data_IF_596780995481
#
_entry.id   IF_596780995481
#
_cell.length_a   1.000
_cell.length_b   1.000
_cell.length_c   1.000
_cell.angle_alpha   90.00
_cell.angle_beta   90.00
_cell.angle_gamma   90.00
#
_symmetry.space_group_name_H-M   'P 1'
#
loop_
_entity.id
_entity.type
_entity.pdbx_description
1 polymer ?
#
# COMPACT_ATOMS: atom_id res chain seq x y z
N UNK A 1 28.51 -11.22 3.32
CA UNK A 1 27.80 -10.07 2.50
C UNK A 1 28.30 -8.94 2.86
N UNK A 2 28.23 -7.89 2.18
CA UNK A 2 29.13 -6.75 2.60
C UNK A 2 27.92 -5.95 3.43
N UNK A 3 28.36 -4.93 4.47
CA UNK A 3 27.35 -4.51 4.95
C UNK A 3 27.27 -2.68 4.81
N UNK A 4 26.61 -3.08 3.30
CA UNK A 4 26.47 -1.85 2.56
C UNK A 4 25.13 -1.32 2.86
N UNK A 5 24.68 -0.18 3.45
CA UNK A 5 23.84 0.70 3.83
C UNK A 5 23.66 1.11 2.25
N UNK A 6 22.06 1.12 2.06
CA UNK A 6 21.50 1.61 0.43
C UNK A 6 21.13 2.65 0.89
N UNK A 7 21.31 4.41 0.35
CA UNK A 7 20.64 5.42 -0.06
C UNK A 7 19.05 5.33 -0.42
N UNK A 8 18.94 4.43 -0.78
CA UNK A 8 17.77 4.16 -1.92
C UNK A 8 16.78 3.90 -1.45
N UNK A 9 15.66 4.59 -1.49
CA UNK A 9 14.22 4.63 -0.83
C UNK A 9 13.69 3.17 -0.88
N UNK A 10 13.42 2.82 -2.00
CA UNK A 10 13.18 0.95 -2.12
C UNK A 10 13.65 0.11 -1.51
N UNK A 11 15.11 -0.20 -1.56
CA UNK A 11 16.13 -0.90 -0.48
C UNK A 11 15.91 -0.48 0.87
N UNK A 12 15.83 0.93 1.40
CA UNK A 12 15.21 1.40 2.69
C UNK A 12 14.00 0.55 3.14
N UNK A 13 12.99 0.80 2.16
CA UNK A 13 11.50 0.80 2.38
C UNK A 13 11.54 -1.41 2.24
N UNK A 14 11.69 -1.88 1.94
CA UNK A 14 11.83 -3.66 1.75
C UNK A 14 12.39 -3.90 3.14
N UNK A 15 13.34 -3.39 3.61
CA UNK A 15 14.35 -3.86 4.78
C UNK A 15 13.12 -3.67 6.39
N UNK A 16 12.90 -2.19 6.40
CA UNK A 16 11.85 -1.33 6.89
C UNK A 16 10.60 -2.65 7.09
N UNK A 17 9.73 -2.91 6.04
CA UNK A 17 8.84 -3.54 5.58
C UNK A 17 8.96 -5.10 6.24
N UNK A 18 9.76 -5.12 5.55
CA UNK A 18 10.20 -6.57 6.25
C UNK A 18 10.66 -6.85 8.21
N UNK A 19 11.33 -6.07 8.64
CA UNK A 19 11.45 -5.88 10.12
C UNK A 19 10.05 -5.20 10.77
N UNK A 20 9.21 -4.77 10.00
CA UNK A 20 7.74 -4.61 10.68
C UNK A 20 6.77 -5.49 10.67
N UNK A 21 7.19 -6.42 9.41
CA UNK A 21 6.83 -8.19 9.35
C UNK A 21 7.21 -9.09 10.40
N UNK A 22 8.54 -8.98 10.55
CA UNK A 22 9.15 -9.62 11.47
C UNK A 22 8.31 -9.35 12.92
N UNK A 23 8.37 -8.18 13.72
CA UNK A 23 8.12 -7.90 14.53
C UNK A 23 6.34 -8.20 15.10
N UNK A 24 5.74 -7.96 13.78
CA UNK A 24 4.62 -8.24 13.75
C UNK A 24 4.22 -10.44 14.08
N UNK A 25 5.12 -10.74 13.35
CA UNK A 25 4.87 -12.61 12.89
C UNK A 25 5.49 -12.91 14.54
N UNK A 26 6.74 -12.41 14.98
CA UNK A 26 6.92 -12.51 16.71
C UNK A 26 5.82 -12.13 17.65
N UNK A 27 5.19 -11.19 17.56
CA UNK A 27 4.21 -10.87 18.83
C UNK A 27 3.13 -11.66 18.39
N UNK A 28 2.24 -12.01 17.46
CA UNK A 28 0.75 -13.04 17.12
C UNK A 28 1.58 -14.39 17.60
N UNK A 29 2.70 -15.07 17.17
CA UNK A 29 3.31 -16.17 17.71
C UNK A 29 3.77 -16.50 19.01
N UNK A 30 4.05 -15.21 19.88
CA UNK A 30 4.02 -15.01 21.47
C UNK A 30 2.90 -15.20 21.88
N UNK A 31 1.49 -15.42 21.22
CA UNK A 31 0.16 -14.68 21.91
C UNK A 31 -0.34 -16.28 21.03
N UNK A 32 -0.15 -16.90 20.53
CA UNK A 32 -0.47 -17.68 20.11
C UNK A 32 -1.81 -17.97 18.92
N UNK A 33 -1.47 -16.53 18.18
CA UNK A 33 -2.47 -16.52 17.00
C UNK A 33 -1.86 -16.58 15.86
N UNK A 34 -1.57 -17.84 15.67
CA UNK A 34 -0.93 -18.65 14.27
C UNK A 34 -2.17 -17.96 13.03
N UNK A 35 -3.31 -17.98 12.85
CA UNK A 35 -3.97 -17.52 12.23
C UNK A 35 -4.18 -16.53 11.59
N UNK A 36 -3.62 -15.76 12.24
CA UNK A 36 -3.03 -13.72 12.04
C UNK A 36 -1.82 -13.52 10.90
N UNK A 37 -1.29 -14.67 11.12
CA UNK A 37 0.33 -14.65 10.53
C UNK A 37 0.21 -14.91 8.80
N UNK A 38 -0.13 -16.34 8.87
CA UNK A 38 -0.66 -17.01 7.04
C UNK A 38 -0.29 -15.63 5.89
N UNK A 39 -1.43 -14.62 6.00
CA UNK A 39 -1.62 -13.94 5.44
C UNK A 39 -1.29 -12.51 4.89
N UNK A 40 -0.39 -12.38 6.32
CA UNK A 40 0.99 -11.14 5.99
C UNK A 40 1.67 -11.68 5.06
N UNK A 41 2.27 -12.98 5.91
CA UNK A 41 3.64 -13.69 5.19
C UNK A 41 2.94 -13.53 3.23
N UNK A 42 2.10 -14.23 3.13
CA UNK A 42 1.70 -14.23 2.17
C UNK A 42 2.07 -13.42 1.16
N UNK A 43 0.70 -12.30 1.39
CA UNK A 43 0.85 -11.07 0.74
C UNK A 43 2.50 -10.25 0.59
N UNK A 44 3.60 -10.68 1.88
CA UNK A 44 4.55 -10.37 1.75
C UNK A 44 5.16 -10.83 -0.12
N UNK A 45 4.75 -11.66 -0.34
CA UNK A 45 5.78 -12.24 -1.33
C UNK A 45 5.03 -11.28 -2.86
N UNK A 46 3.80 -10.92 -2.70
CA UNK A 46 3.26 -10.20 -3.58
C UNK A 46 3.53 -8.40 -3.61
N UNK A 47 3.87 -8.34 -2.15
CA UNK A 47 4.55 -6.74 -2.42
C UNK A 47 6.75 -7.48 -2.89
N UNK A 48 6.91 -7.79 -2.62
CA UNK A 48 8.65 -8.37 -2.70
C UNK A 48 8.46 -8.23 -4.25
N UNK A 49 7.72 -9.22 -5.07
CA UNK A 49 7.66 -9.76 -6.29
C UNK A 49 7.63 -8.08 -7.65
N UNK A 50 5.94 -8.18 -7.17
CA UNK A 50 5.37 -7.14 -8.23
C UNK A 50 5.58 -5.84 -7.12
N UNK A 51 6.20 -4.68 -6.42
CA UNK A 51 6.67 -4.03 -6.13
C UNK A 51 8.57 -3.96 -6.19
N UNK A 52 8.96 -4.35 -4.96
CA UNK A 52 10.24 -4.52 -4.88
C UNK A 52 11.44 -4.63 -6.01
N UNK A 53 11.23 -5.94 -6.90
CA UNK A 53 11.96 -5.95 -7.81
C UNK A 53 11.72 -5.58 -8.91
N UNK A 54 10.23 -5.74 -9.31
CA UNK A 54 9.89 -5.29 -10.41
C UNK A 54 10.30 -3.62 -10.54
N UNK A 55 10.05 -2.77 -9.70
CA UNK A 55 10.84 -1.50 -9.83
C UNK A 55 11.95 -1.22 -9.82
N UNK A 56 12.45 -2.30 -9.13
CA UNK A 56 14.52 -2.36 -9.21
C UNK A 56 14.80 -3.00 -10.48
N UNK A 57 14.13 -3.78 -11.02
CA UNK A 57 14.70 -4.74 -12.20
C UNK A 57 16.08 -4.42 -12.75
N UNK A 58 16.15 -3.30 -12.88
CA UNK A 58 17.21 -2.34 -13.83
C UNK A 58 18.51 -2.58 -12.80
N UNK A 59 18.18 -2.32 -11.71
CA UNK A 59 19.18 -2.24 -10.33
C UNK A 59 19.76 -2.85 -10.46
N UNK A 60 19.07 -4.25 -9.97
CA UNK A 60 19.03 -5.47 -9.87
C UNK A 60 20.00 -6.83 -11.04
N UNK A 61 19.87 -5.81 -12.65
CA UNK A 61 20.72 -6.41 -13.31
C UNK A 61 21.97 -5.86 -13.71
N UNK A 62 22.12 -4.51 -13.09
CA UNK A 62 23.20 -3.68 -13.18
C UNK A 62 23.21 -2.86 -14.04
N UNK A 63 22.06 -2.67 -15.10
CA UNK A 63 21.97 -1.19 -15.89
C UNK A 63 22.13 0.02 -15.28
N UNK A 64 21.98 -0.13 -13.72
CA UNK A 64 22.18 1.48 -12.97
C UNK A 64 23.64 1.52 -12.48
N UNK A 65 24.80 0.45 -12.75
CA UNK A 65 26.02 0.14 -12.03
C UNK A 65 26.11 -0.64 -11.87
N UNK A 66 27.58 -1.34 -11.50
CA UNK A 66 28.17 -2.14 -10.39
C UNK A 66 27.57 -2.11 -9.16
N UNK A 67 27.96 -0.88 -8.38
CA UNK A 67 27.28 -0.64 -6.92
C UNK A 67 26.01 -0.67 -6.64
N UNK A 68 25.55 0.23 -7.43
CA UNK A 68 23.64 0.22 -7.27
C UNK A 68 23.49 -1.57 -7.29
N UNK A 69 23.78 -2.33 -8.23
CA UNK A 69 23.58 -3.84 -8.48
C UNK A 69 23.80 -4.09 -7.22
N UNK A 70 24.89 -4.14 -6.55
CA UNK A 70 25.52 -5.05 -5.58
C UNK A 70 24.54 -4.57 -4.36
N UNK A 71 24.23 -3.11 -4.13
CA UNK A 71 23.30 -2.22 -2.89
C UNK A 71 21.95 -3.10 -3.09
N UNK A 72 21.26 -3.21 -4.84
CA UNK A 72 20.06 -3.80 -4.51
C UNK A 72 19.76 -5.59 -4.17
N UNK A 73 21.08 -5.83 -4.59
CA UNK A 73 20.96 -7.40 -4.23
C UNK A 73 21.42 -7.94 -3.14
N UNK A 74 21.86 -7.13 -2.20
CA UNK A 74 22.34 -6.89 -0.40
C UNK A 74 21.34 -6.75 -0.18
N UNK A 75 20.15 -5.77 -0.32
CA UNK A 75 19.04 -5.57 0.03
C UNK A 75 18.41 -6.94 -0.17
N UNK A 76 17.94 -7.26 -1.10
CA UNK A 76 17.24 -8.14 -1.52
C UNK A 76 18.11 -9.52 -1.03
N UNK A 77 18.81 -9.60 -0.18
CA UNK A 77 19.75 -10.50 -0.16
C UNK A 77 19.09 -10.79 1.71
N UNK A 78 19.00 -10.01 1.98
CA UNK A 78 19.13 -10.12 3.77
C UNK A 78 17.42 -10.41 3.51
N UNK A 79 16.72 -9.73 3.15
CA UNK A 79 15.05 -10.01 3.43
C UNK A 79 14.66 -11.05 2.62
N UNK A 80 15.72 -11.65 1.63
CA UNK A 80 15.55 -13.11 1.68
C UNK A 80 15.91 -14.16 2.54
N UNK A 81 16.92 -13.89 3.37
CA UNK A 81 17.32 -14.61 4.80
C UNK A 81 16.48 -14.80 5.69
N UNK A 82 15.42 -13.16 5.81
CA UNK A 82 14.80 -13.24 7.11
C UNK A 82 13.30 -14.01 6.72
N UNK A 83 13.07 -13.54 5.41
CA UNK A 83 11.54 -14.12 4.98
C UNK A 83 11.94 -15.77 5.32
N UNK A 84 12.68 -16.40 4.93
CA UNK A 84 13.09 -17.41 5.00
C UNK A 84 13.07 -18.19 6.25
N UNK A 85 13.68 -18.07 7.13
CA UNK A 85 13.62 -18.19 8.41
C UNK A 85 12.14 -17.74 8.95
N UNK A 86 11.66 -16.40 8.52
CA UNK A 86 10.31 -16.65 9.16
C UNK A 86 8.99 -17.43 8.46
N UNK A 87 9.68 -18.24 7.55
CA UNK A 87 8.73 -18.81 6.98
C UNK A 87 8.46 -20.27 7.54
N UNK A 88 10.01 -20.85 7.87
CA UNK A 88 10.53 -22.16 7.69
C UNK A 88 9.31 -22.63 8.99
N UNK A 89 8.29 -22.37 9.99
CA UNK A 89 7.77 -23.16 10.35
C UNK A 89 6.51 -23.61 9.74
N UNK A 90 5.95 -22.75 9.00
CA UNK A 90 5.27 -23.30 7.93
C UNK A 90 5.48 -23.70 7.10
N UNK A 91 6.40 -23.51 6.39
CA UNK A 91 6.36 -24.24 4.74
C UNK A 91 8.05 -24.77 5.00
N UNK A 92 8.66 -25.80 5.83
CA UNK A 92 9.59 -26.38 6.22
C UNK A 92 10.24 -26.82 5.34
N UNK A 93 10.15 -27.64 4.26
CA UNK A 93 10.83 -28.53 3.04
C UNK A 93 10.98 -27.45 2.26
N UNK A 94 10.54 -26.58 1.55
CA UNK A 94 10.84 -25.42 0.79
C UNK A 94 11.65 -24.46 1.53
N UNK A 95 11.45 -24.00 2.27
CA UNK A 95 12.20 -22.83 3.32
C UNK A 95 13.87 -23.92 3.43
N UNK A 96 13.78 -24.91 4.05
CA UNK A 96 15.52 -25.36 3.60
C UNK A 96 15.81 -25.83 2.39
N UNK A 97 15.28 -26.07 1.86
CA UNK A 97 15.80 -25.80 0.05
C UNK A 97 16.07 -24.71 -0.17
N UNK A 98 15.19 -23.39 -0.22
CA UNK A 98 15.63 -21.82 -0.33
C UNK A 98 17.15 -21.75 0.57
N UNK A 99 16.77 -22.17 1.80
CA UNK A 99 18.25 -21.90 2.83
C UNK A 99 19.81 -22.53 2.20
N UNK A 100 19.59 -23.89 1.92
CA UNK A 100 20.61 -24.29 1.26
C UNK A 100 21.22 -24.07 0.13
N UNK A 101 20.50 -22.74 -0.43
CA UNK A 101 20.73 -22.20 -1.43
C UNK A 101 21.39 -20.67 -0.79
N UNK A 102 21.03 -19.75 -0.59
CA UNK A 102 20.99 -18.62 0.13
C UNK A 102 22.38 -19.26 1.07
N UNK A 103 22.98 -20.22 1.99
CA UNK A 103 23.65 -20.31 2.44
C UNK A 103 25.10 -20.36 1.71
N UNK A 104 24.78 -20.80 0.79
CA UNK A 104 26.01 -20.32 -0.31
C UNK A 104 26.77 -19.23 -0.38
N UNK A 105 25.78 -18.18 -0.84
CA UNK A 105 26.17 -16.95 -1.14
C UNK A 105 26.49 -16.09 0.40
N UNK A 106 25.61 -16.48 1.42
CA UNK A 106 25.69 -15.63 2.51
C UNK A 106 26.69 -15.80 3.57
N UNK A 107 26.71 -17.28 3.55
CA UNK A 107 28.37 -17.64 4.33
C UNK A 107 27.60 -18.10 5.65
N UNK A 108 26.48 -18.50 5.51
CA UNK A 108 25.86 -18.98 7.11
C UNK A 108 26.36 -20.38 7.47
N UNK A 109 26.67 -20.35 8.20
CA UNK A 109 27.23 -21.79 8.64
C UNK A 109 26.30 -22.76 9.55
N UNK A 110 24.91 -22.75 9.30
CA UNK A 110 23.82 -23.65 9.85
C UNK A 110 23.42 -24.33 8.43
N UNK A 111 23.45 -25.82 8.98
CA UNK A 111 23.23 -26.44 7.16
C UNK A 111 21.93 -26.84 7.10
N UNK A 112 20.81 -26.63 8.38
CA UNK A 112 19.56 -26.28 7.87
C UNK A 112 19.11 -25.14 8.16
N UNK A 113 17.68 -24.41 7.65
CA UNK A 113 17.05 -22.98 8.46
C UNK A 113 16.41 -23.69 9.53
N UNK A 114 16.14 -24.87 10.14
CA UNK A 114 15.61 -25.15 11.04
C UNK A 114 16.45 -24.87 12.75
N UNK A 115 17.63 -24.70 12.68
CA UNK A 115 18.52 -24.91 13.06
C UNK A 115 18.95 -23.19 13.52
N UNK A 116 18.30 -22.68 12.86
CA UNK A 116 18.46 -21.27 13.09
C UNK A 116 17.43 -20.74 14.07
N UNK A 117 17.74 -19.44 14.84
CA UNK A 117 16.54 -18.91 15.64
C UNK A 117 15.40 -18.52 15.16
N UNK A 118 14.10 -18.10 15.43
CA UNK A 118 13.67 -16.70 14.66
C UNK A 118 14.11 -15.82 14.41
N UNK A 119 13.56 -14.84 13.45
CA UNK A 119 14.65 -13.75 13.42
C UNK A 119 14.34 -12.66 14.31
N UNK A 120 14.90 -11.60 14.78
CA UNK A 120 14.12 -10.64 15.63
C UNK A 120 14.51 -9.03 15.04
N UNK A 121 13.40 -8.93 15.15
CA UNK A 121 13.54 -6.97 14.31
C UNK A 121 14.84 -6.58 14.72
N UNK A 122 14.78 -5.53 13.39
CA UNK A 122 15.55 -4.45 13.81
C UNK A 122 14.80 -3.23 13.94
N UNK A 123 14.55 -2.56 15.16
CA UNK A 123 13.78 -1.32 15.21
C UNK A 123 14.80 -0.48 14.49
N UNK A 124 15.68 -0.60 14.29
CA UNK A 124 16.59 0.91 13.65
C UNK A 124 16.65 0.71 12.13
N UNK A 125 16.18 0.04 11.80
CA UNK A 125 15.91 -0.66 10.37
C UNK A 125 14.25 0.02 9.68
N UNK A 126 13.47 -0.07 11.30
CA UNK A 126 12.19 0.45 10.75
C UNK A 126 11.94 2.21 10.40
N UNK A 127 11.23 2.09 9.09
CA UNK A 127 11.27 4.10 8.86
C UNK A 127 9.88 3.99 8.52
N UNK A 128 8.75 4.19 9.37
CA UNK A 128 7.53 4.21 9.05
C UNK A 128 7.21 5.12 7.66
N UNK A 129 8.03 6.38 8.08
CA UNK A 129 7.97 7.77 7.01
C UNK A 129 8.18 6.56 5.32
N UNK A 130 9.37 6.18 5.10
CA UNK A 130 9.06 5.59 4.53
C UNK A 130 7.91 4.41 3.54
N UNK A 131 7.76 3.55 5.05
CA UNK A 131 7.02 2.68 4.43
C UNK A 131 5.16 3.51 3.57
N UNK A 132 4.96 4.63 4.54
CA UNK A 132 3.78 5.18 4.42
C UNK A 132 3.92 5.62 2.58
N UNK A 133 5.09 6.41 2.45
CA UNK A 133 5.79 7.09 0.79
C UNK A 133 5.08 5.91 -0.24
N UNK A 134 5.71 4.55 0.33
CA UNK A 134 5.62 3.78 -0.53
C UNK A 134 4.07 3.07 -1.02
N UNK A 135 3.43 2.96 0.17
CA UNK A 135 1.93 2.41 0.44
C UNK A 135 1.18 3.30 -0.53
N UNK A 136 1.44 4.93 -0.04
CA UNK A 136 0.85 6.05 -1.10
C UNK A 136 1.07 5.75 -2.52
N UNK A 137 2.28 5.79 -2.86
CA UNK A 137 3.05 5.40 -4.21
C UNK A 137 1.84 3.73 -4.68
N UNK A 138 1.74 2.87 -3.73
CA UNK A 138 0.95 1.56 -4.70
C UNK A 138 0.04 2.20 -4.65
N UNK A 139 -1.21 2.48 -3.43
CA UNK A 139 -2.65 2.96 -3.41
C UNK A 139 -2.49 3.77 -5.28
N UNK A 140 -1.90 4.95 -5.40
CA UNK A 140 -1.94 5.25 -6.69
C UNK A 140 -1.94 4.56 -7.73
N UNK A 141 -1.04 3.74 -7.89
CA UNK A 141 -0.85 3.17 -9.07
C UNK A 141 -1.71 2.13 -9.45
N UNK A 142 -2.34 1.49 -8.06
CA UNK A 142 -3.47 0.54 -8.10
C UNK A 142 -4.73 0.99 -8.59
N UNK A 143 -4.96 2.30 -8.36
CA UNK A 143 -6.28 3.23 -8.74
C UNK A 143 -5.99 3.69 -10.40
N UNK A 144 -4.84 3.98 -10.61
CA UNK A 144 -5.09 4.36 -11.73
C UNK A 144 -4.96 3.14 -12.62
N UNK A 145 -4.49 2.52 -12.56
CA UNK A 145 -4.89 1.00 -13.28
C UNK A 145 -6.14 0.23 -13.36
N UNK A 146 -6.92 0.52 -12.20
CA UNK A 146 -8.26 0.55 -12.16
C UNK A 146 -9.11 1.16 -13.20
N UNK A 147 -8.65 2.39 -12.88
CA UNK A 147 -8.96 3.54 -13.89
C UNK A 147 -8.89 3.48 -15.55
N UNK A 148 -7.81 2.59 -15.90
CA UNK A 148 -7.45 2.73 -17.03
C UNK A 148 -8.16 1.45 -17.93
N UNK A 149 -8.31 0.32 -16.88
CA UNK A 149 -8.78 -0.76 -16.91
C UNK A 149 -10.86 -0.30 -17.50
N UNK A 150 -11.21 0.26 -16.56
CA UNK A 150 -12.54 0.70 -16.39
C UNK A 150 -12.89 1.43 -18.00
N UNK A 151 -11.93 2.26 -18.62
CA UNK A 151 -11.97 3.32 -19.82
C UNK A 151 -11.15 2.22 -20.70
N UNK A 152 -10.63 1.29 -20.77
CA UNK A 152 -10.38 0.39 -21.52
C UNK A 152 -9.06 0.93 -22.34
N UNK A 153 -8.46 1.61 -21.72
CA UNK A 153 -7.16 2.05 -22.30
C UNK A 153 -5.38 1.49 -21.37
N UNK A 154 -5.36 0.61 -22.64
CA UNK A 154 -4.07 -0.08 -22.58
C UNK A 154 -2.60 0.98 -22.01
N UNK A 155 -2.20 0.44 -20.88
CA UNK A 155 -1.07 0.66 -20.21
C UNK A 155 0.21 1.42 -21.55
N UNK A 156 0.46 0.92 -22.45
CA UNK A 156 1.48 1.32 -23.91
C UNK A 156 1.26 2.69 -23.80
N UNK A 157 -0.09 3.35 -23.95
CA UNK A 157 -0.44 4.22 -24.34
C UNK A 157 -0.06 5.39 -23.67
N UNK A 158 0.80 6.22 -24.04
CA UNK A 158 0.89 7.64 -22.98
C UNK A 158 -0.05 8.03 -22.41
N UNK A 159 -0.12 8.73 -21.55
CA UNK A 159 -1.74 9.71 -21.38
C UNK A 159 -0.55 11.01 -20.60
N UNK A 160 -1.24 12.11 -21.00
CA UNK A 160 -0.73 13.48 -20.95
C UNK A 160 -0.70 13.62 -19.39
N UNK A 161 -1.44 13.58 -18.35
CA UNK A 161 -1.27 14.21 -17.09
C UNK A 161 -2.42 13.13 -16.31
N UNK A 162 -1.71 12.47 -15.08
CA UNK A 162 -2.54 12.30 -14.03
C UNK A 162 -2.62 13.91 -12.71
N UNK A 163 -3.68 13.66 -12.29
CA UNK A 163 -4.52 14.37 -11.48
C UNK A 163 -4.59 13.73 -10.06
N UNK A 164 -3.87 14.08 -8.86
CA UNK A 164 -4.10 13.21 -7.69
C UNK A 164 -4.91 14.60 -6.47
N UNK A 165 -5.99 14.64 -5.79
CA UNK A 165 -6.59 15.40 -5.43
C UNK A 165 -6.81 14.64 -3.97
N UNK A 166 -6.33 15.03 -3.20
CA UNK A 166 -6.37 14.54 -1.32
C UNK A 166 -6.39 16.28 -1.05
N UNK A 167 -7.30 15.50 0.40
CA UNK A 167 -7.12 16.81 1.67
C UNK A 167 -5.96 16.58 2.44
N UNK A 168 -5.24 15.57 2.99
CA UNK A 168 -3.82 15.14 3.72
C UNK A 168 -2.90 16.18 2.42
N UNK A 169 -2.36 16.97 2.93
CA UNK A 169 -1.17 17.27 2.18
C UNK A 169 0.08 16.39 2.54
N UNK A 170 0.50 16.43 3.53
CA UNK A 170 1.56 15.08 3.61
C UNK A 170 1.23 13.91 2.53
N UNK A 171 0.08 13.21 2.12
CA UNK A 171 0.26 12.44 1.66
C UNK A 171 0.35 12.85 0.00
N UNK A 172 0.55 14.19 -0.67
CA UNK A 172 0.54 14.95 -1.80
C UNK A 172 1.86 14.78 -1.68
N UNK A 173 2.75 15.17 -0.77
CA UNK A 173 4.09 15.52 -0.59
C UNK A 173 5.11 13.83 -0.92
N UNK A 174 4.26 12.61 -0.12
CA UNK A 174 4.92 11.76 0.14
C UNK A 174 4.77 10.85 -1.55
N UNK A 175 3.25 10.94 -2.12
CA UNK A 175 3.42 11.29 -3.73
C UNK A 175 4.37 11.93 -4.33
N UNK A 176 4.41 13.27 -4.55
CA UNK A 176 5.66 13.99 -4.69
C UNK A 176 7.35 12.98 -4.67
N UNK A 177 7.54 12.58 -3.73
CA UNK A 177 8.72 11.82 -3.21
C UNK A 177 8.95 11.17 -3.36
N UNK A 178 8.00 9.95 -4.48
CA UNK A 178 8.16 9.06 -5.53
C UNK A 178 7.57 8.94 -7.00
N UNK A 179 7.38 10.48 -7.60
CA UNK A 179 6.71 10.71 -8.58
C UNK A 179 7.42 9.92 -9.52
N UNK A 180 8.69 9.83 -9.99
CA UNK A 180 9.11 9.08 -11.05
C UNK A 180 9.04 7.35 -10.71
N UNK A 181 8.76 6.93 -9.95
CA UNK A 181 8.13 5.15 -10.04
C UNK A 181 7.11 5.25 -10.50
N UNK A 182 5.86 6.60 -9.54
CA UNK A 182 4.76 6.15 -10.14
C UNK A 182 4.16 6.83 -11.74
N UNK A 183 5.02 7.66 -12.09
CA UNK A 183 4.87 8.18 -13.77
C UNK A 183 5.80 6.68 -14.78
N UNK A 184 6.94 6.39 -14.14
CA UNK A 184 7.73 5.02 -15.21
C UNK A 184 6.08 3.87 -15.08
N UNK A 185 5.48 3.83 -14.16
CA UNK A 185 5.02 2.41 -13.76
C UNK A 185 3.64 2.95 -14.83
N UNK A 186 3.26 3.74 -14.31
CA UNK A 186 1.57 3.80 -15.26
C UNK A 186 1.87 4.66 -16.47
N UNK A 187 2.97 5.34 -17.38
CA UNK A 187 3.40 5.44 -18.18
C UNK A 187 2.24 6.71 -18.50
N UNK A 188 2.85 7.47 -17.30
CA UNK A 188 2.28 8.95 -17.61
C UNK A 188 3.07 10.38 -17.65
N UNK A 189 2.85 11.39 -18.75
CA UNK A 189 4.22 12.01 -18.64
C UNK A 189 4.31 13.12 -17.50
N UNK A 190 2.96 13.73 -16.68
CA UNK A 190 3.06 14.25 -15.23
C UNK A 190 1.97 14.12 -14.31
N UNK A 191 2.21 14.36 -13.14
CA UNK A 191 1.79 14.19 -12.12
C UNK A 191 1.59 15.84 -11.22
N UNK A 192 -0.05 16.05 -11.31
CA UNK A 192 -0.11 16.99 -10.98
C UNK A 192 -1.17 16.70 -9.27
N UNK A 193 -0.67 17.51 -8.56
CA UNK A 193 -1.29 17.24 -7.10
C UNK A 193 -1.79 18.60 -6.31
N UNK A 194 -3.24 18.35 -6.31
CA UNK A 194 -3.79 19.76 -5.99
C UNK A 194 -4.87 19.31 -4.33
N UNK A 195 -4.79 19.96 -3.56
CA UNK A 195 -6.08 20.22 -2.25
C UNK A 195 -7.38 21.03 -2.63
N UNK A 196 -7.19 21.13 -4.15
CA UNK A 196 -8.45 22.21 -4.42
C UNK A 196 -9.06 21.07 -5.41
N UNK A 197 -10.30 20.61 -5.07
CA UNK A 197 -11.31 19.95 -5.51
C UNK A 197 -12.09 20.69 -6.65
N UNK A 198 -12.65 21.99 -6.52
CA UNK A 198 -13.08 22.62 -6.78
C UNK A 198 -12.60 22.82 -8.33
N UNK A 199 -11.06 23.44 -8.25
CA UNK A 199 -10.64 23.49 -9.34
C UNK A 199 -10.62 22.50 -9.89
N UNK A 200 -10.86 21.13 -10.37
CA UNK A 200 -10.76 20.06 -11.14
C UNK A 200 -12.37 19.08 -11.02
N UNK A 201 -13.22 20.34 -10.64
CA UNK A 201 -14.87 19.51 -10.63
C UNK A 201 -14.98 18.43 -10.13
N UNK A 202 -14.16 18.38 -8.65
CA UNK A 202 -14.28 16.83 -8.42
C UNK A 202 -15.83 17.19 -7.01
N UNK A 203 -16.70 16.56 -7.23
CA UNK A 203 -17.81 16.93 -6.45
C UNK A 203 -17.95 15.86 -5.51
N UNK A 204 -18.37 16.07 -3.97
CA UNK A 204 -18.43 14.86 -2.79
C UNK A 204 -20.03 14.26 -3.21
N UNK A 205 -20.24 13.01 -3.24
CA UNK A 205 -21.22 11.99 -3.45
C UNK A 205 -21.37 11.42 -2.40
N UNK A 206 -23.05 11.71 -1.38
CA UNK A 206 -23.11 10.11 -0.38
C UNK A 206 -23.19 9.15 -1.24
N UNK A 207 -22.92 8.23 -0.83
CA UNK A 207 -23.45 7.07 -1.17
C UNK A 207 -23.77 6.20 0.11
N UNK A 208 -25.46 6.26 -0.21
CA UNK A 208 -25.83 5.16 1.67
C UNK A 208 -25.87 3.99 1.57
N UNK A 209 -25.52 3.43 2.41
CA UNK A 209 -25.66 1.86 2.78
C UNK A 209 -27.02 1.77 3.19
N UNK A 210 -28.12 0.92 2.30
CA UNK A 210 -28.98 0.64 2.11
C UNK A 210 -29.51 -0.20 3.13
N UNK A 211 -28.43 -1.54 3.14
CA UNK A 211 -28.70 -2.06 3.77
C UNK A 211 -28.64 -2.05 5.96
N UNK A 212 -27.99 -0.89 6.41
CA UNK A 212 -27.87 -0.94 7.18
C UNK A 212 -28.65 0.27 8.00
N UNK A 213 -29.13 1.55 6.98
CA UNK A 213 -30.02 2.20 7.15
C UNK A 213 -31.69 1.91 7.26
N UNK A 214 -31.57 0.66 6.43
CA UNK A 214 -32.94 -0.05 6.10
C UNK A 214 -33.25 -0.60 7.71
N UNK A 215 -32.36 -1.58 8.26
CA UNK A 215 -32.58 -1.67 9.36
C UNK A 215 -33.18 -0.90 10.47
N UNK A 216 -32.39 0.40 10.87
CA UNK A 216 -32.24 1.70 11.78
C UNK A 216 -33.25 2.49 12.04
N UNK A 217 -33.53 2.64 10.51
CA UNK A 217 -34.41 3.86 9.94
C UNK A 217 -36.08 3.64 9.73
N UNK A 218 -35.69 2.46 9.08
CA UNK A 218 -37.00 1.56 8.64
C UNK A 218 -37.70 2.63 7.66
N UNK A 219 -38.91 3.27 8.05
CA UNK A 219 -40.01 4.18 7.24
C UNK A 219 -39.07 5.13 6.89
N UNK A 220 -38.41 5.56 7.58
CA UNK A 220 -37.44 7.38 7.40
C UNK A 220 -36.29 7.04 6.54
N UNK A 221 -36.40 5.57 6.03
CA UNK A 221 -34.78 5.38 5.08
C UNK A 221 -34.99 6.22 4.23
N UNK A 222 -36.44 6.16 3.02
CA UNK A 222 -36.62 6.92 2.05
C UNK A 222 -36.06 8.54 2.04
N UNK A 223 -36.47 8.90 3.09
CA UNK A 223 -36.43 10.52 3.08
C UNK A 223 -35.35 10.86 3.35
N UNK A 224 -34.29 10.07 4.32
CA UNK A 224 -32.58 10.12 4.56
C UNK A 224 -32.12 10.22 3.03
N UNK A 225 -32.26 8.83 2.61
CA UNK A 225 -31.82 8.47 1.36
C UNK A 225 -32.06 9.65 -0.08
N UNK A 226 -33.14 10.46 0.20
CA UNK A 226 -33.62 10.73 -1.20
C UNK A 226 -32.41 12.43 -0.78
N UNK A 227 -33.13 12.77 0.29
CA UNK A 227 -31.91 13.92 1.45
C UNK A 227 -30.34 13.67 0.73
N UNK A 228 -29.85 12.62 0.57
CA UNK A 228 -28.29 12.53 0.47
C UNK A 228 -27.87 12.45 -0.95
N UNK A 229 -29.04 11.95 -1.79
CA UNK A 229 -29.04 11.99 -2.96
C UNK A 229 -28.93 13.19 -3.99
N UNK A 230 -30.30 14.07 -3.30
CA UNK A 230 -31.08 15.12 -4.16
C UNK A 230 -30.29 16.75 -3.30
N UNK A 231 -30.16 17.05 -1.86
CA UNK A 231 -30.59 18.12 -0.79
C UNK A 231 -29.02 18.02 -0.73
N UNK A 232 -28.56 17.10 -0.19
CA UNK A 232 -26.88 17.08 0.75
C UNK A 232 -25.93 18.31 -0.24
N UNK A 233 -25.88 19.18 0.70
CA UNK A 233 -24.54 19.68 0.49
C UNK A 233 -23.38 19.40 0.59
N UNK A 234 -22.61 20.51 -0.39
CA UNK A 234 -20.95 20.14 -0.32
C UNK A 234 -20.50 19.99 1.21
N UNK A 235 -20.81 21.42 2.21
CA UNK A 235 -20.47 21.71 3.23
C UNK A 235 -20.90 20.59 4.25
N UNK A 236 -22.27 20.41 4.12
CA UNK A 236 -22.26 18.93 5.32
C UNK A 236 -21.52 17.70 4.90
N UNK A 237 -20.78 17.27 3.64
CA UNK A 237 -20.26 16.53 3.50
C UNK A 237 -18.93 17.00 3.83
N UNK A 238 -18.31 17.98 3.96
CA UNK A 238 -17.11 18.50 4.16
C UNK A 238 -17.26 18.06 5.92
N UNK A 239 -18.02 18.50 6.65
CA UNK A 239 -18.06 18.33 7.96
C UNK A 239 -17.96 16.97 7.84
N UNK A 240 -19.09 16.48 7.59
CA UNK A 240 -19.24 14.65 7.67
C UNK A 240 -17.51 13.96 7.43
N UNK A 241 -16.88 14.36 6.86
CA UNK A 241 -15.83 13.73 6.74
C UNK A 241 -14.89 14.33 8.00
N UNK A 242 -14.97 15.45 8.94
CA UNK A 242 -14.49 15.54 9.30
C UNK A 242 -14.19 15.50 10.63
N UNK A 243 -15.60 15.13 11.13
CA UNK A 243 -16.47 15.17 12.20
C UNK A 243 -17.21 13.69 12.90
N UNK A 244 -16.91 13.01 11.25
CA UNK A 244 -17.11 11.11 11.60
C UNK A 244 -18.57 11.23 11.43
N UNK A 245 -19.43 12.20 11.70
CA UNK A 245 -21.33 12.64 11.74
C UNK A 245 -22.13 13.21 11.09
N UNK A 246 -23.27 12.87 10.80
CA UNK A 246 -23.72 14.02 10.23
C UNK A 246 -25.76 13.85 10.29
N UNK A 247 -26.20 14.97 10.50
CA UNK A 247 -27.57 14.63 11.19
C UNK A 247 -28.40 15.03 10.25
N UNK A 248 -29.10 14.24 9.41
CA UNK A 248 -30.03 14.43 8.29
C UNK A 248 -31.70 13.68 8.80
N UNK A 249 -32.28 14.96 8.46
CA UNK A 249 -33.28 14.43 8.70
C UNK A 249 -34.15 14.46 10.38
N UNK A 250 -33.03 15.10 11.32
CA UNK A 250 -33.20 14.28 12.93
C UNK A 250 -32.23 12.97 13.29
N UNK A 251 -31.80 12.71 12.08
CA UNK A 251 -31.18 11.12 12.46
C UNK A 251 -30.22 11.66 12.56
N UNK A 252 -28.92 10.56 13.26
CA UNK A 252 -27.43 11.28 13.48
C UNK A 252 -26.81 10.08 12.62
N UNK A 253 -26.38 9.90 11.48
CA UNK A 253 -25.48 9.23 10.72
C UNK A 253 -23.85 8.93 10.62
N UNK A 254 -24.06 8.15 11.03
CA UNK A 254 -22.22 7.33 10.99
C UNK A 254 -21.47 7.02 9.88
N UNK A 255 -20.50 6.86 9.80
CA UNK A 255 -19.18 6.05 8.37
C UNK A 255 -19.60 5.09 8.29
N UNK A 256 -20.44 4.10 8.59
CA UNK A 256 -21.13 3.13 8.66
C UNK A 256 -21.86 2.57 8.06
N UNK A 257 -22.79 3.82 7.89
CA UNK A 257 -24.44 3.92 7.33
C UNK A 257 -24.07 5.12 6.13
N UNK A 258 -23.19 5.90 5.94
CA UNK A 258 -23.37 6.48 4.79
C UNK A 258 -21.30 6.85 4.43
N UNK A 259 -21.19 6.61 3.13
CA UNK A 259 -20.02 6.66 2.62
C UNK A 259 -19.62 8.06 1.99
N UNK A 260 -18.98 8.62 1.75
CA UNK A 260 -18.79 9.54 0.52
C UNK A 260 -17.87 9.03 -0.50
N UNK A 261 -18.08 9.25 -1.31
CA UNK A 261 -17.31 9.16 -2.46
C UNK A 261 -16.92 10.49 -3.59
N UNK A 262 -16.00 10.62 -4.37
CA UNK A 262 -15.45 11.26 -5.21
C UNK A 262 -16.20 11.61 -6.77
N UNK A 263 -16.45 12.18 -7.53
CA UNK A 263 -16.88 12.26 -8.47
C UNK A 263 -16.61 13.36 -9.74
N UNK A 264 -16.69 13.20 -10.70
CA UNK A 264 -15.95 14.17 -11.49
C UNK A 264 -17.56 14.37 -11.98
N UNK A 265 -17.74 15.88 -12.18
CA UNK A 265 -18.57 16.47 -12.56
C UNK A 265 -19.25 15.85 -14.11
N UNK A 266 -18.02 15.63 -14.82
CA UNK A 266 -18.21 15.11 -16.52
C UNK A 266 -18.66 13.84 -16.90
N UNK A 267 -19.33 12.77 -15.42
CA UNK A 267 -19.72 11.70 -16.01
C UNK A 267 -21.00 11.45 -16.17
N UNK A 268 -21.76 12.30 -17.38
CA UNK A 268 -22.89 12.23 -18.25
C UNK A 268 -22.15 11.67 -19.96
#
# INVERSE_FOLDING_TARGET
MKEVKSENVMDRWIESFTNSLVQFVRKEMSEYRLYAVVTPLTRFFDTLTNCYIRLNRKRIKGDSGADDQTHALSALGRVLVLIVRLMAPFTPFFCDYVWKNLRKVTGASEESVHYTLLPTSDDSLIDTTVERRVQAMRDCIDLVRVLRERKAIPVKYPLKEMIVVNRDGQFLEDLKSLEHYILSEVNIRQLTVSQDKRKYGIILKADPNFKILGVRLKGDQKKVVDYLKTQVTENELEQFLAEGKLTVCGHELSSEEVSVSYTSAQSG
#
